data_IF_114415479813
#
_entry.id   IF_114415479813
#
_cell.length_a   1.000
_cell.length_b   1.000
_cell.length_c   1.000
_cell.angle_alpha   90.00
_cell.angle_beta   90.00
_cell.angle_gamma   90.00
#
_symmetry.space_group_name_H-M   'P 1'
#
loop_
_entity.id
_entity.type
_entity.pdbx_description
1 polymer ?
#
# COMPACT_ATOMS: atom_id res chain seq x y z
N UNK A 1 26.60 -17.73 -0.25
CA UNK A 1 25.96 -16.82 0.57
C UNK A 1 24.26 -16.96 0.91
N UNK A 2 24.03 -16.66 2.06
CA UNK A 2 22.78 -16.47 2.24
C UNK A 2 21.61 -15.15 1.56
N UNK A 3 20.97 -16.33 0.69
CA UNK A 3 20.01 -15.37 0.18
C UNK A 3 18.73 -14.82 1.17
N UNK A 4 18.48 -13.56 1.53
CA UNK A 4 17.99 -12.85 2.16
C UNK A 4 16.78 -12.35 1.44
N UNK A 5 16.80 -12.54 0.46
CA UNK A 5 15.59 -11.51 -0.78
C UNK A 5 14.23 -12.38 -0.44
N UNK A 6 14.65 -14.11 -0.37
CA UNK A 6 13.52 -14.45 -0.78
C UNK A 6 12.64 -14.25 0.79
N UNK A 7 13.20 -13.63 1.71
CA UNK A 7 12.30 -13.52 3.14
C UNK A 7 11.24 -12.04 3.12
N UNK A 8 11.80 -11.63 1.91
CA UNK A 8 11.03 -10.25 1.66
C UNK A 8 9.98 -10.18 0.86
N UNK A 9 8.63 -9.59 1.16
CA UNK A 9 7.49 -9.65 0.53
C UNK A 9 7.25 -8.33 0.27
N UNK A 10 6.94 -8.04 -0.64
CA UNK A 10 7.29 -6.42 -1.77
C UNK A 10 5.77 -6.22 -1.47
N UNK A 11 4.63 -6.57 -1.70
CA UNK A 11 3.44 -6.47 -0.84
C UNK A 11 3.14 -6.18 0.13
N UNK A 12 3.48 -6.25 1.36
CA UNK A 12 3.25 -5.82 2.43
C UNK A 12 3.12 -4.87 2.72
N UNK A 13 1.98 -4.21 2.76
CA UNK A 13 1.47 -2.94 3.03
C UNK A 13 0.49 -2.26 2.13
N UNK A 14 0.95 -3.29 1.09
CA UNK A 14 0.26 -2.39 -0.27
C UNK A 14 -1.48 -2.08 -0.14
N UNK A 15 -2.36 -3.22 0.93
CA UNK A 15 -3.37 -3.38 0.76
C UNK A 15 -3.20 -2.94 2.48
N UNK A 16 -5.32 -2.49 2.36
CA UNK A 16 -5.84 -2.32 3.65
C UNK A 16 -5.59 -2.84 4.62
N UNK A 17 -5.56 -2.68 5.86
CA UNK A 17 -4.97 -3.48 7.01
C UNK A 17 -6.35 -4.30 7.53
N UNK A 18 -6.38 -5.33 7.00
CA UNK A 18 -7.62 -6.34 8.21
C UNK A 18 -7.58 -6.24 9.19
N UNK A 19 -8.00 -5.96 10.47
CA UNK A 19 -7.71 -5.88 11.85
C UNK A 19 -9.83 -6.72 12.28
N UNK A 20 -9.26 -7.23 13.43
CA UNK A 20 -10.90 -8.07 14.16
C UNK A 20 -11.06 -6.79 14.49
N UNK A 21 -12.43 -7.16 15.26
CA UNK A 21 -13.38 -6.40 15.41
C UNK A 21 -12.87 -5.98 16.88
N UNK A 22 -13.07 -4.38 17.22
CA UNK A 22 -12.64 -3.77 18.48
C UNK A 22 -13.62 -4.05 19.57
N UNK A 23 -12.88 -4.28 20.45
CA UNK A 23 -13.27 -4.52 21.56
C UNK A 23 -12.97 -3.63 22.93
N UNK A 24 -13.68 -3.86 24.20
CA UNK A 24 -13.06 -2.91 25.40
C UNK A 24 -12.68 -1.27 25.07
N UNK A 25 -11.64 -0.89 25.37
CA UNK A 25 -11.21 0.54 25.26
C UNK A 25 -10.98 0.58 23.63
N UNK A 26 -10.66 -0.51 22.79
CA UNK A 26 -10.24 -0.46 21.63
C UNK A 26 -11.62 0.33 20.99
N UNK A 27 -12.78 -0.08 21.56
CA UNK A 27 -13.78 0.20 20.81
C UNK A 27 -14.29 2.01 20.86
N UNK A 28 -13.77 2.63 21.46
CA UNK A 28 -13.82 4.04 21.26
C UNK A 28 -12.81 4.65 20.54
N UNK A 29 -11.79 4.35 20.05
CA UNK A 29 -10.89 4.54 19.59
C UNK A 29 -11.17 4.99 17.72
N UNK A 30 -10.71 6.02 17.55
CA UNK A 30 -11.62 6.83 16.08
C UNK A 30 -9.87 6.93 15.54
N UNK A 31 -9.46 5.94 14.03
CA UNK A 31 -8.77 6.27 13.41
C UNK A 31 -8.56 7.58 12.72
N UNK A 32 -7.71 8.27 12.99
CA UNK A 32 -7.60 9.73 11.87
C UNK A 32 -7.12 9.34 10.47
N UNK A 33 -6.76 8.26 10.18
CA UNK A 33 -6.47 7.39 8.82
C UNK A 33 -6.36 6.10 8.39
N UNK A 34 -7.05 5.85 7.19
CA UNK A 34 -6.92 4.46 6.44
C UNK A 34 -6.23 3.67 6.83
N UNK A 35 -5.67 2.66 7.69
CA UNK A 35 -5.07 1.69 7.90
C UNK A 35 -4.54 0.99 6.99
N UNK A 36 -3.34 1.39 5.99
CA UNK A 36 -2.59 0.86 5.01
C UNK A 36 -1.30 1.03 5.12
N UNK A 37 -0.60 0.49 4.63
CA UNK A 37 0.98 1.18 4.80
C UNK A 37 1.35 2.11 3.33
N UNK A 38 0.51 2.04 2.47
CA UNK A 38 0.58 2.53 1.54
C UNK A 38 2.07 2.59 0.84
N UNK A 39 2.63 1.36 0.77
CA UNK A 39 3.30 0.93 -0.02
C UNK A 39 3.63 0.63 -1.39
N UNK A 40 4.73 0.10 -2.17
CA UNK A 40 4.20 -0.45 -3.20
C UNK A 40 5.57 -1.49 -3.57
N UNK A 41 5.18 -2.69 -4.46
CA UNK A 41 5.93 -3.50 -4.58
C UNK A 41 7.02 -3.12 -5.63
N UNK A 42 7.77 -2.16 -5.58
CA UNK A 42 8.80 -1.27 -6.70
C UNK A 42 9.67 -2.48 -6.92
N UNK A 43 9.80 -2.59 -8.44
CA UNK A 43 11.38 -3.36 -8.80
C UNK A 43 12.63 -1.96 -8.07
N UNK A 44 13.61 -2.03 -7.61
CA UNK A 44 14.12 -0.74 -7.33
C UNK A 44 15.73 -1.50 -6.52
N UNK A 45 16.76 -0.95 -7.27
CA UNK A 45 18.24 -1.02 -6.20
C UNK A 45 18.03 -0.36 -4.86
N UNK A 46 18.72 -0.99 -3.65
CA UNK A 46 19.07 -0.29 -2.77
C UNK A 46 18.94 0.98 -2.91
N UNK A 47 18.46 2.53 -2.37
CA UNK A 47 18.74 3.59 -2.95
C UNK A 47 18.65 3.88 -3.97
N UNK A 48 18.27 3.52 -5.10
CA UNK A 48 18.45 3.40 -6.25
C UNK A 48 17.07 4.58 -6.74
N UNK A 49 17.80 5.68 -7.32
CA UNK A 49 16.81 7.07 -7.70
C UNK A 49 15.68 6.31 -8.80
N UNK A 50 15.38 5.50 -9.73
CA UNK A 50 14.40 5.55 -10.36
C UNK A 50 13.76 3.81 -10.12
N UNK A 51 12.99 3.07 -9.76
CA UNK A 51 11.70 2.15 -9.52
C UNK A 51 11.23 1.81 -10.81
N UNK A 52 10.51 0.22 -10.77
CA UNK A 52 9.41 -0.04 -11.69
C UNK A 52 8.58 -0.50 -11.10
N UNK A 53 7.25 0.16 -11.35
CA UNK A 53 5.77 -0.34 -10.75
C UNK A 53 4.93 -0.41 -11.89
N UNK A 54 3.67 -1.51 -11.66
CA UNK A 54 2.64 -1.41 -12.38
C UNK A 54 2.13 0.08 -11.69
N UNK A 55 1.02 0.78 -12.64
CA UNK A 55 0.22 1.79 -12.25
C UNK A 55 -1.16 1.38 -12.54
N UNK A 56 -2.20 1.93 -11.62
CA UNK A 56 -3.29 1.83 -11.78
C UNK A 56 -4.12 3.01 -11.27
N UNK A 57 -3.84 4.31 -10.37
CA UNK A 57 -4.05 5.29 -10.87
C UNK A 57 -4.92 5.54 -9.43
N UNK A 58 -4.45 4.33 -8.12
CA UNK A 58 -5.07 4.01 -6.85
C UNK A 58 -3.80 5.13 -6.09
N UNK A 59 -4.86 5.42 -5.05
CA UNK A 59 -3.97 6.38 -3.96
C UNK A 59 -3.16 5.57 -2.84
N UNK A 60 -2.06 6.67 -2.46
CA UNK A 60 -1.48 7.58 -2.84
C UNK A 60 -0.41 7.24 -3.66
N UNK A 61 0.25 6.32 -4.27
CA UNK A 61 1.42 5.85 -4.90
C UNK A 61 1.22 5.48 -6.44
N UNK A 62 -0.16 5.08 -6.78
CA UNK A 62 -0.39 4.62 -8.08
C UNK A 62 -0.36 3.18 -7.72
N UNK A 63 -0.30 2.69 -6.94
CA UNK A 63 -0.34 1.13 -7.45
C UNK A 63 -1.92 0.38 -6.33
N UNK A 64 -1.96 -0.40 -6.99
CA UNK A 64 -3.03 -1.47 -6.16
C UNK A 64 -4.60 -0.40 -6.53
N UNK A 65 -5.26 -0.79 -5.29
CA UNK A 65 -6.69 -0.53 -5.56
C UNK A 65 -7.57 0.46 -4.33
N UNK A 66 -6.54 1.30 -3.55
CA UNK A 66 -7.47 1.89 -2.52
C UNK A 66 -7.25 3.50 -2.84
N UNK A 67 -8.17 3.66 -2.57
CA UNK A 67 -9.29 5.05 -3.12
C UNK A 67 -8.46 5.94 -1.97
N UNK A 68 -9.02 7.37 -2.55
CA UNK A 68 -8.10 8.07 -1.38
C UNK A 68 -8.79 8.25 0.04
N UNK A 69 -8.36 8.50 1.13
CA UNK A 69 -8.94 7.79 2.45
C UNK A 69 -8.16 8.77 3.30
N UNK A 70 -9.04 9.59 4.42
CA UNK A 70 -8.31 9.91 5.79
C UNK A 70 -8.97 9.11 6.81
N UNK A 71 -9.76 8.17 6.98
CA UNK A 71 -10.34 7.81 7.99
C UNK A 71 -10.33 6.12 7.61
N UNK A 72 -10.89 5.11 8.40
CA UNK A 72 -10.94 3.79 8.31
C UNK A 72 -12.66 4.02 7.92
N UNK A 73 -13.11 3.08 7.36
CA UNK A 73 -12.56 2.12 6.05
C UNK A 73 -11.93 2.77 4.67
N UNK A 74 -10.67 1.95 4.48
CA UNK A 74 -10.37 2.57 3.18
C UNK A 74 -11.39 1.40 2.23
N UNK A 75 -12.27 2.48 1.21
CA UNK A 75 -12.97 1.81 0.01
C UNK A 75 -12.14 1.24 -0.76
N UNK A 76 -12.11 0.55 -2.13
CA UNK A 76 -11.59 0.11 -2.70
C UNK A 76 -12.03 1.14 -4.27
N UNK A 77 -10.74 1.48 -5.18
CA UNK A 77 -11.23 2.53 -6.39
C UNK A 77 -11.86 1.58 -7.20
N UNK A 78 -11.62 0.48 -7.56
CA UNK A 78 -12.13 -0.45 -8.68
C UNK A 78 -12.64 -2.18 -8.11
N UNK A 79 -13.00 -2.96 -8.87
CA UNK A 79 -13.73 -4.17 -8.29
C UNK A 79 -12.91 -5.24 -8.03
N UNK A 80 -11.95 -5.42 -9.33
CA UNK A 80 -10.33 -5.88 -8.56
C UNK A 80 -9.44 -5.21 -9.22
N UNK A 81 -8.08 -6.13 -8.79
CA UNK A 81 -7.00 -5.09 -9.66
C UNK A 81 -6.71 -5.18 -11.10
N UNK A 82 -5.92 -3.95 -11.26
CA UNK A 82 -5.94 -3.45 -12.28
C UNK A 82 -5.17 -2.52 -12.97
N UNK A 83 -4.18 -2.39 -13.86
CA UNK A 83 -3.25 -1.76 -14.24
C UNK A 83 -2.94 -1.13 -15.66
N UNK A 84 -2.91 0.06 -15.51
CA UNK A 84 -2.87 1.03 -17.19
C UNK A 84 -0.82 1.40 -17.72
N UNK A 85 -0.40 0.74 -17.16
CA UNK A 85 1.24 1.30 -17.69
C UNK A 85 2.09 0.64 -16.36
N UNK A 86 3.15 0.91 -16.34
CA UNK A 86 4.22 0.97 -15.37
C UNK A 86 4.91 2.29 -14.91
N UNK A 87 5.42 3.22 -14.21
CA UNK A 87 5.97 3.97 -14.32
C UNK A 87 7.16 3.83 -13.29
N UNK A 88 8.32 5.00 -13.09
CA UNK A 88 9.49 5.06 -12.82
C UNK A 88 9.86 5.99 -11.72
N UNK A 89 8.94 6.25 -10.95
CA UNK A 89 9.38 7.73 -10.06
C UNK A 89 7.76 7.08 -9.36
N UNK A 90 7.52 7.28 -7.48
CA UNK A 90 6.91 7.03 -7.16
C UNK A 90 6.73 7.53 -5.60
N UNK A 91 6.10 7.91 -4.52
CA UNK A 91 6.33 7.99 -3.22
C UNK A 91 5.91 6.56 -2.50
N UNK A 92 6.82 6.32 -1.69
CA UNK A 92 6.07 4.56 -1.21
C UNK A 92 5.99 5.07 0.90
N UNK A 93 4.81 4.33 1.28
CA UNK A 93 4.75 5.42 3.00
C UNK A 93 4.22 6.38 2.56
N UNK A 94 3.20 6.75 2.18
CA UNK A 94 3.04 8.78 2.10
C UNK A 94 1.77 8.66 2.30
N UNK A 95 0.73 9.91 2.72
CA UNK A 95 -0.51 10.28 2.47
C UNK A 95 -0.82 10.30 4.13
#
# INVERSE_FOLDING_TARGET
MKDFCKKVDVFFGCDPTVLPKREGVAKAWKPIKGMCGNTTPEAVLPFGKMSCCSYSGAYPTGYGNCRVNSCRPIKPMYPFHRFCGFTHVRPSGTG
#
